data_IF_368538454125
#
_entry.id   IF_368538454125
#
_cell.length_a   1.000
_cell.length_b   1.000
_cell.length_c   1.000
_cell.angle_alpha   90.00
_cell.angle_beta   90.00
_cell.angle_gamma   90.00
#
_symmetry.space_group_name_H-M   'P 1'
#
loop_
_entity.id
_entity.type
_entity.pdbx_description
1 polymer ?
#
# COMPACT_ATOMS: atom_id res chain seq x y z
N UNK A 1 -10.41 -19.97 8.77
CA UNK A 1 -9.64 -19.85 7.88
C UNK A 1 -8.59 -18.95 8.05
N UNK A 2 -7.03 -19.30 8.47
CA UNK A 2 -5.94 -18.49 8.46
C UNK A 2 -5.83 -17.53 6.86
N UNK A 3 -6.43 -16.24 7.04
CA UNK A 3 -6.25 -15.21 5.48
C UNK A 3 -4.24 -14.91 6.47
N UNK A 4 -3.80 -15.49 5.83
CA UNK A 4 -2.17 -14.95 5.95
C UNK A 4 -1.97 -13.77 5.09
N UNK A 5 -1.75 -12.78 6.03
CA UNK A 5 -1.23 -11.70 5.68
C UNK A 5 0.02 -11.31 4.76
N UNK A 6 -0.61 -10.80 3.62
CA UNK A 6 0.19 -10.70 2.27
C UNK A 6 1.38 -10.26 2.30
N UNK A 7 2.44 -11.21 2.00
CA UNK A 7 3.69 -10.63 1.99
C UNK A 7 4.20 -9.83 1.79
N UNK A 8 3.68 -9.10 0.63
CA UNK A 8 3.75 -7.75 0.27
C UNK A 8 4.46 -6.62 1.18
N UNK A 9 3.70 -6.72 1.95
CA UNK A 9 3.34 -5.47 2.77
C UNK A 9 3.94 -5.54 4.00
N UNK A 10 4.47 -4.64 5.11
CA UNK A 10 4.93 -4.56 6.35
C UNK A 10 3.44 -5.03 6.92
N UNK A 11 3.75 -5.45 7.98
CA UNK A 11 1.77 -5.76 8.93
C UNK A 11 2.23 -4.93 10.08
N UNK A 12 1.55 -4.22 10.46
CA UNK A 12 1.66 -3.38 11.67
C UNK A 12 0.57 -4.05 12.14
N UNK A 13 0.72 -4.89 13.53
CA UNK A 13 0.33 -5.04 15.08
C UNK A 13 -0.52 -4.66 15.49
N UNK A 14 -1.98 -3.92 15.53
CA UNK A 14 -2.38 -2.62 16.26
C UNK A 14 -3.63 -3.25 17.12
N UNK A 15 -3.34 -3.74 18.26
CA UNK A 15 -4.66 -4.28 18.93
C UNK A 15 -4.74 -3.14 19.79
N UNK A 16 -6.21 -3.31 19.31
CA UNK A 16 -7.55 -2.33 20.91
C UNK A 16 -8.27 -3.41 21.26
N UNK A 17 -8.68 -2.35 22.71
CA UNK A 17 -9.52 -3.02 23.58
C UNK A 17 -10.35 -3.63 23.26
N UNK A 18 -10.77 -4.07 22.43
CA UNK A 18 -11.77 -4.69 21.13
C UNK A 18 -11.10 -6.21 20.59
N UNK A 19 -10.23 -6.02 19.85
CA UNK A 19 -9.69 -6.52 18.83
C UNK A 19 -8.28 -6.50 19.06
N UNK A 20 -7.65 -7.76 20.07
CA UNK A 20 -6.16 -8.27 19.73
C UNK A 20 -5.35 -8.82 18.69
N UNK A 21 -6.14 -9.02 17.28
CA UNK A 21 -6.10 -9.37 16.35
C UNK A 21 -5.98 -8.76 14.96
N UNK A 22 -5.99 -7.17 15.39
CA UNK A 22 -6.05 -6.34 14.27
C UNK A 22 -4.94 -5.88 13.86
N UNK A 23 -4.99 -6.18 12.53
CA UNK A 23 -3.17 -6.10 11.87
C UNK A 23 -3.50 -4.56 10.86
N UNK A 24 -3.11 -3.89 10.31
CA UNK A 24 -3.18 -3.16 9.16
C UNK A 24 -1.64 -2.98 8.02
N UNK A 25 -1.97 -2.46 6.98
CA UNK A 25 -0.89 -2.37 5.79
C UNK A 25 0.07 -1.05 5.91
N UNK A 26 1.43 -1.75 6.35
CA UNK A 26 2.26 -0.33 6.91
C UNK A 26 2.94 -0.34 5.47
N UNK A 27 4.68 -0.30 5.25
CA UNK A 27 5.23 -0.20 4.11
C UNK A 27 4.97 -1.48 2.90
N UNK A 28 5.24 -1.01 1.59
CA UNK A 28 5.22 -1.88 0.92
C UNK A 28 6.31 -2.46 0.81
N UNK A 29 7.16 -3.67 0.30
CA UNK A 29 8.43 -4.63 0.44
C UNK A 29 8.75 -4.39 -0.81
N UNK A 30 7.85 -4.04 -1.79
CA UNK A 30 8.61 -4.32 -3.04
C UNK A 30 9.86 -3.22 -3.89
N UNK A 31 10.76 -3.85 -3.80
CA UNK A 31 12.45 -3.26 -4.17
C UNK A 31 12.14 -2.14 -5.11
N UNK A 32 10.85 -2.41 -6.66
CA UNK A 32 11.16 -1.39 -7.29
C UNK A 32 9.73 -0.35 -7.42
N UNK A 33 10.08 1.13 -6.96
CA UNK A 33 8.89 1.69 -6.68
C UNK A 33 9.06 2.96 -8.43
N UNK A 34 7.83 3.22 -8.47
CA UNK A 34 7.57 4.19 -9.94
C UNK A 34 7.12 5.53 -9.11
N UNK A 35 7.69 6.44 -9.65
CA UNK A 35 7.04 8.06 -9.50
C UNK A 35 5.94 7.83 -9.60
N UNK A 36 4.81 8.49 -8.99
CA UNK A 36 4.02 9.13 -8.96
C UNK A 36 3.92 10.95 -9.38
N UNK A 37 3.06 11.28 -10.18
CA UNK A 37 3.31 12.50 -10.08
C UNK A 37 1.38 13.92 -9.81
N UNK A 38 1.71 14.38 -9.07
CA UNK A 38 0.38 15.40 -9.56
C UNK A 38 -0.06 15.89 -10.96
N UNK A 39 -1.12 15.72 -11.13
CA UNK A 39 -1.62 16.73 -12.87
C UNK A 39 -2.52 17.50 -11.99
N UNK A 40 -2.84 18.93 -12.97
CA UNK A 40 -1.26 19.28 -13.83
C UNK A 40 0.01 19.37 -13.79
N UNK A 41 -0.03 19.75 -12.45
CA UNK A 41 1.66 20.57 -12.25
C UNK A 41 3.00 19.55 -12.56
N UNK A 42 2.64 18.16 -12.32
CA UNK A 42 3.08 17.57 -12.81
C UNK A 42 4.77 17.19 -11.67
N UNK A 43 4.37 17.44 -10.45
CA UNK A 43 4.96 17.64 -9.05
C UNK A 43 4.98 16.10 -8.86
N UNK A 44 6.28 15.63 -8.49
CA UNK A 44 6.47 13.90 -7.66
C UNK A 44 5.89 14.22 -6.59
N UNK A 45 4.89 13.51 -6.15
CA UNK A 45 3.93 13.43 -5.05
C UNK A 45 4.20 12.20 -4.03
N UNK A 46 4.90 10.66 -4.32
CA UNK A 46 4.98 9.95 -4.23
C UNK A 46 5.94 8.76 -5.27
N UNK A 47 6.26 7.85 -4.43
CA UNK A 47 6.88 6.74 -5.23
C UNK A 47 6.52 5.43 -4.95
N UNK A 48 5.23 4.92 -5.36
CA UNK A 48 4.47 3.70 -5.66
C UNK A 48 4.97 2.66 -6.14
N UNK A 49 4.95 1.43 -5.12
CA UNK A 49 5.17 -0.07 -6.15
C UNK A 49 4.09 -0.09 -7.34
N UNK A 50 4.84 -0.78 -8.66
CA UNK A 50 3.85 -0.75 -9.26
C UNK A 50 2.83 -2.62 -8.99
N UNK A 51 2.91 -3.08 -8.69
CA UNK A 51 2.11 -4.07 -7.47
C UNK A 51 1.53 -3.75 -6.82
N UNK A 52 1.58 -2.55 -6.11
CA UNK A 52 0.72 -1.67 -5.37
C UNK A 52 -0.53 -1.17 -6.47
N UNK A 53 -0.75 -0.98 -7.19
CA UNK A 53 -1.53 -0.54 -7.93
C UNK A 53 -2.99 -0.70 -7.94
N UNK A 54 -3.36 -1.28 -6.51
CA UNK A 54 -4.68 -1.66 -5.59
C UNK A 54 -4.66 -0.37 -5.11
N UNK A 55 -4.11 0.33 -5.18
CA UNK A 55 -4.08 2.06 -4.03
C UNK A 55 -4.47 3.13 -5.34
N UNK A 56 -3.71 2.71 -6.45
CA UNK A 56 -4.33 3.80 -7.61
C UNK A 56 -5.32 3.85 -7.99
N UNK A 57 -6.51 5.41 -7.70
CA UNK A 57 -7.97 5.67 -8.62
C UNK A 57 -7.73 4.87 -10.07
N UNK A 58 -9.14 3.70 -9.96
CA UNK A 58 -9.04 2.69 -11.26
C UNK A 58 -8.56 3.69 -12.37
N UNK A 59 -8.63 4.69 -12.65
CA UNK A 59 -8.06 6.31 -14.11
C UNK A 59 -7.03 5.97 -14.13
N UNK A 60 -6.39 5.67 -13.24
CA UNK A 60 -4.46 5.20 -13.58
C UNK A 60 -4.23 3.54 -13.30
N UNK A 61 -5.34 2.59 -13.60
CA UNK A 61 -4.75 1.47 -14.48
C UNK A 61 -4.83 1.41 -16.14
N UNK A 62 -3.23 0.70 -16.42
CA UNK A 62 -2.52 0.81 -18.01
C UNK A 62 -4.05 -0.12 -18.41
#
# INVERSE_FOLDING_TARGET
MSTELDPRWEWIHVPDAWNLNQWIKGECNHLTPEPVHAHPTGELVAHLCPDCNTQLPAEWQP
#
